data_IF_255618969100
#
_entry.id   IF_255618969100
#
_cell.length_a   1.000
_cell.length_b   1.000
_cell.length_c   1.000
_cell.angle_alpha   90.00
_cell.angle_beta   90.00
_cell.angle_gamma   90.00
#
_symmetry.space_group_name_H-M   'P 1'
#
loop_
_entity.id
_entity.type
_entity.pdbx_description
1 polymer ?
#
# COMPACT_ATOMS: atom_id res chain seq x y z
N UNK A 1 5.74 -31.43 -7.33
CA UNK A 1 5.12 -30.06 -7.50
C UNK A 1 4.83 -30.16 -5.71
N UNK A 2 6.26 -29.67 -4.81
CA UNK A 2 5.94 -29.61 -3.34
C UNK A 2 5.36 -28.21 -2.85
N UNK A 3 3.92 -28.97 -1.60
CA UNK A 3 2.70 -27.88 -1.60
C UNK A 3 3.49 -27.00 -0.66
N UNK A 4 3.63 -25.66 -1.03
CA UNK A 4 4.27 -24.85 0.30
C UNK A 4 3.41 -24.64 0.95
N UNK A 5 3.69 -24.04 2.21
CA UNK A 5 2.34 -24.66 3.51
C UNK A 5 1.98 -22.48 3.23
N UNK A 6 0.27 -22.52 2.84
CA UNK A 6 0.13 -21.57 2.66
C UNK A 6 0.18 -19.89 3.31
N UNK A 7 0.46 -20.26 4.64
CA UNK A 7 0.62 -19.03 5.27
C UNK A 7 2.47 -18.34 4.91
N UNK A 8 2.73 -19.78 4.40
CA UNK A 8 4.52 -18.99 4.17
C UNK A 8 4.79 -18.06 3.10
N UNK A 9 3.85 -19.01 2.15
CA UNK A 9 3.38 -18.10 0.79
C UNK A 9 2.99 -16.92 1.18
N UNK A 10 1.71 -16.31 1.52
CA UNK A 10 1.36 -15.28 2.20
C UNK A 10 2.71 -14.16 2.62
N UNK A 11 3.46 -14.77 3.82
CA UNK A 11 4.43 -14.16 4.59
C UNK A 11 5.48 -13.54 3.42
N UNK A 12 5.67 -14.32 2.38
CA UNK A 12 6.51 -13.68 1.26
C UNK A 12 5.93 -12.67 0.68
N UNK A 13 4.74 -13.01 0.15
CA UNK A 13 3.94 -11.81 -1.25
C UNK A 13 4.22 -10.65 -0.13
N UNK A 14 3.71 -10.49 1.17
CA UNK A 14 3.29 -9.42 1.98
C UNK A 14 4.99 -8.77 2.73
N UNK A 15 6.30 -9.45 2.88
CA UNK A 15 7.55 -8.85 2.79
C UNK A 15 7.89 -8.37 1.42
N UNK A 16 7.79 -9.02 0.35
CA UNK A 16 8.38 -8.15 -0.86
C UNK A 16 7.54 -6.87 -0.87
N UNK A 17 6.07 -7.21 -0.98
CA UNK A 17 5.45 -6.01 -1.10
C UNK A 17 5.39 -4.76 -0.29
N UNK A 18 6.08 -4.59 1.10
CA UNK A 18 6.54 -3.81 2.29
C UNK A 18 7.67 -3.42 1.51
N UNK A 19 9.08 -4.43 1.38
CA UNK A 19 10.06 -3.54 0.55
C UNK A 19 9.89 -2.76 -0.36
N UNK A 20 8.96 -3.19 -0.99
CA UNK A 20 8.29 -2.07 -2.69
C UNK A 20 8.22 -1.01 -1.92
N UNK A 21 7.20 -0.90 -0.92
CA UNK A 21 6.61 0.16 -0.13
C UNK A 21 7.55 0.82 0.37
N UNK A 22 8.67 0.55 1.29
CA UNK A 22 9.24 1.25 1.85
C UNK A 22 10.21 2.27 0.75
N UNK A 23 10.84 1.01 -0.45
CA UNK A 23 11.54 1.63 -1.49
C UNK A 23 10.89 2.92 -2.43
N UNK A 24 9.19 2.85 -2.59
CA UNK A 24 9.08 3.93 -3.16
C UNK A 24 8.42 5.35 -2.29
N UNK A 25 8.35 5.38 -1.24
CA UNK A 25 8.18 6.11 -0.32
C UNK A 25 9.51 6.80 0.11
N UNK A 26 10.95 6.03 0.29
CA UNK A 26 12.10 6.79 0.62
C UNK A 26 12.95 7.49 -0.93
N UNK A 27 11.82 6.34 -1.96
CA UNK A 27 12.32 7.69 -3.16
C UNK A 27 11.60 8.86 -3.67
N UNK A 28 10.03 8.81 -2.85
CA UNK A 28 9.35 10.10 -3.19
C UNK A 28 9.74 11.32 -2.18
N UNK A 29 10.25 10.83 -1.23
CA UNK A 29 10.76 11.88 -0.10
C UNK A 29 12.37 12.31 -0.43
N UNK A 30 13.05 11.33 -0.98
CA UNK A 30 14.61 11.73 -1.67
C UNK A 30 14.24 12.92 -2.90
N UNK A 31 13.43 12.35 -3.71
CA UNK A 31 12.89 13.30 -4.99
C UNK A 31 12.10 14.27 -4.56
N UNK A 32 11.43 14.78 -3.81
CA UNK A 32 10.45 15.28 -3.01
C UNK A 32 9.35 15.90 -4.00
N UNK A 33 9.18 15.22 -5.06
CA UNK A 33 8.01 14.56 -6.34
C UNK A 33 7.39 13.42 -5.44
N UNK A 34 5.64 13.42 -5.11
CA UNK A 34 4.89 12.75 -5.20
C UNK A 34 3.91 12.07 -6.15
N UNK A 35 3.17 11.52 -6.02
CA UNK A 35 2.50 10.70 -7.15
C UNK A 35 1.70 12.28 -8.07
N UNK A 36 1.94 11.76 -9.37
CA UNK A 36 1.33 12.82 -10.70
C UNK A 36 -0.16 12.70 -10.64
N UNK A 37 -0.62 12.80 -9.56
CA UNK A 37 -2.37 12.90 -9.44
C UNK A 37 -2.87 14.11 -8.74
N UNK A 38 -3.79 14.91 -9.29
CA UNK A 38 -4.70 15.95 -8.13
C UNK A 38 -5.13 15.34 -6.65
N UNK A 39 -5.00 16.63 -6.27
CA UNK A 39 -5.06 15.86 -4.46
C UNK A 39 -6.45 15.52 -4.43
N UNK A 40 -7.48 15.97 -5.41
CA UNK A 40 -9.29 15.06 -5.28
C UNK A 40 -8.61 13.67 -5.67
N UNK A 41 -8.04 13.08 -6.39
CA UNK A 41 -7.79 11.97 -6.94
C UNK A 41 -7.09 10.96 -5.57
N UNK A 42 -6.33 11.55 -5.09
CA UNK A 42 -5.49 10.92 -3.67
C UNK A 42 -6.86 10.90 -2.50
N UNK A 43 -7.66 11.38 -2.40
CA UNK A 43 -8.45 11.25 -1.55
C UNK A 43 -9.46 10.51 -2.10
N UNK A 44 -9.58 10.24 -3.20
CA UNK A 44 -10.75 9.24 -3.61
C UNK A 44 -10.19 7.49 -3.25
N UNK A 45 -8.28 7.57 -4.22
CA UNK A 45 -7.48 6.74 -3.63
C UNK A 45 -7.09 6.20 -2.22
N UNK A 46 -7.56 7.14 -0.86
CA UNK A 46 -7.29 6.98 -0.22
C UNK A 46 -8.91 5.77 0.61
N UNK A 47 -9.48 6.64 0.11
CA UNK A 47 -11.26 6.22 0.11
C UNK A 47 -11.36 4.91 -0.32
N UNK A 48 -10.91 3.94 -1.28
CA UNK A 48 -11.18 3.19 -1.77
C UNK A 48 -9.96 2.17 -1.42
N UNK A 49 -8.92 2.48 -0.86
CA UNK A 49 -8.15 1.56 -0.29
C UNK A 49 -8.27 1.15 1.19
N UNK A 50 -9.33 2.33 1.94
CA UNK A 50 -9.86 2.04 3.35
C UNK A 50 -10.87 1.14 3.09
N UNK A 51 -11.76 1.37 2.07
CA UNK A 51 -13.07 -0.03 2.08
C UNK A 51 -12.45 -1.16 1.67
N UNK A 52 -11.22 -1.15 0.72
CA UNK A 52 -10.78 -2.79 0.35
C UNK A 52 -10.06 -3.14 1.36
N UNK A 53 -9.38 -2.36 2.31
CA UNK A 53 -8.71 -2.74 3.75
C UNK A 53 -9.63 -3.15 4.60
N UNK A 54 -11.38 -2.66 4.79
CA UNK A 54 -11.91 -3.04 5.56
C UNK A 54 -12.59 -4.72 5.50
N UNK A 55 -12.66 -4.85 3.77
CA UNK A 55 -13.27 -5.57 3.65
C UNK A 55 -12.55 -7.11 3.12
N UNK A 56 -11.11 -6.55 3.12
CA UNK A 56 -10.00 -8.04 3.10
C UNK A 56 -9.71 -8.30 4.60
N UNK A 57 -10.10 -7.20 6.03
CA UNK A 57 -9.98 -7.44 7.34
C UNK A 57 -10.95 -8.51 7.95
N UNK A 58 -12.53 -8.15 7.20
CA UNK A 58 -13.37 -8.76 7.54
C UNK A 58 -13.20 -10.36 7.02
N UNK A 59 -12.48 -10.60 5.90
CA UNK A 59 -12.37 -12.29 5.48
C UNK A 59 -11.25 -12.51 5.86
N UNK A 60 -10.49 -12.04 6.68
CA UNK A 60 -9.35 -12.66 7.48
C UNK A 60 -8.21 -13.08 6.14
N UNK A 61 -8.08 -11.96 4.69
CA UNK A 61 -7.50 -12.00 3.76
C UNK A 61 -5.90 -10.96 4.42
N UNK A 62 -4.85 -11.97 4.47
CA UNK A 62 -4.01 -10.71 5.02
C UNK A 62 -3.14 -10.03 3.67
N UNK A 63 -3.21 -10.62 2.80
CA UNK A 63 -2.61 -10.29 1.26
C UNK A 63 -3.21 -8.97 1.24
N UNK A 64 -4.51 -9.24 0.99
CA UNK A 64 -5.73 -8.07 0.28
C UNK A 64 -5.78 -6.50 1.26
N UNK A 65 -5.44 -6.93 2.96
CA UNK A 65 -4.91 -5.82 4.09
C UNK A 65 -3.81 -5.57 4.04
N UNK A 66 -2.79 -5.95 3.13
CA UNK A 66 -1.14 -5.50 3.43
C UNK A 66 -1.48 -4.44 2.37
N UNK A 67 -2.47 -4.83 0.84
CA UNK A 67 -2.20 -3.80 -0.34
C UNK A 67 -2.95 -2.98 -0.31
N UNK A 68 -4.31 -3.09 0.51
CA UNK A 68 -5.30 -1.75 1.15
C UNK A 68 -4.01 -0.37 2.14
N UNK A 69 -3.66 -1.42 3.22
CA UNK A 69 -2.66 -0.59 3.76
C UNK A 69 -1.65 0.36 3.27
N UNK A 70 -1.19 -0.61 2.33
CA UNK A 70 0.01 0.05 1.51
C UNK A 70 -0.17 1.37 0.72
N UNK A 71 -0.89 0.97 -0.26
CA UNK A 71 -2.06 1.61 -1.13
C UNK A 71 -2.22 3.57 0.01
N UNK A 72 -3.18 3.04 0.93
CA UNK A 72 -3.29 4.46 1.90
C UNK A 72 -1.80 5.03 2.02
N UNK A 73 -0.96 4.41 2.67
CA UNK A 73 0.32 4.60 3.37
C UNK A 73 1.32 5.48 2.30
N UNK A 74 1.27 5.19 0.80
CA UNK A 74 1.71 5.76 -0.48
C UNK A 74 0.93 7.22 -0.72
N UNK A 75 -0.38 6.85 -0.25
CA UNK A 75 -1.05 8.44 -1.31
C UNK A 75 -0.88 9.21 -0.05
N UNK A 76 -0.90 8.69 1.47
CA UNK A 76 -0.53 9.67 2.34
C UNK A 76 0.51 10.31 2.04
N UNK A 77 1.56 9.78 2.03
CA UNK A 77 3.15 10.06 1.80
C UNK A 77 2.77 11.40 0.72
N UNK A 78 2.47 10.81 -0.27
CA UNK A 78 1.81 11.83 -1.24
C UNK A 78 1.53 13.57 -0.99
N UNK A 79 0.65 13.15 -0.58
CA UNK A 79 0.05 14.34 0.08
C UNK A 79 0.85 15.03 0.93
N UNK A 80 1.77 14.16 1.81
CA UNK A 80 2.13 15.28 3.04
C UNK A 80 3.59 15.85 2.12
N UNK A 81 3.81 15.12 1.22
CA UNK A 81 5.11 15.79 0.38
C UNK A 81 4.62 16.96 -0.34
N UNK A 82 2.77 16.98 -0.94
CA UNK A 82 2.61 18.21 -1.86
C UNK A 82 2.36 19.38 -0.91
N UNK A 83 2.23 19.35 0.35
CA UNK A 83 1.66 20.22 1.39
C UNK A 83 3.01 20.75 1.85
N UNK A 84 4.42 19.97 1.80
CA UNK A 84 5.99 21.07 2.04
C UNK A 84 6.46 21.27 1.10
#
# INVERSE_FOLDING_TARGET
MKKWNSKAYQLVIISILAIAVIYFIINMVATGVGLEFSLLWHWVFIICFIFTTLANVKEKRAIGTAIGLSGILICVTSIVLMAI
#
